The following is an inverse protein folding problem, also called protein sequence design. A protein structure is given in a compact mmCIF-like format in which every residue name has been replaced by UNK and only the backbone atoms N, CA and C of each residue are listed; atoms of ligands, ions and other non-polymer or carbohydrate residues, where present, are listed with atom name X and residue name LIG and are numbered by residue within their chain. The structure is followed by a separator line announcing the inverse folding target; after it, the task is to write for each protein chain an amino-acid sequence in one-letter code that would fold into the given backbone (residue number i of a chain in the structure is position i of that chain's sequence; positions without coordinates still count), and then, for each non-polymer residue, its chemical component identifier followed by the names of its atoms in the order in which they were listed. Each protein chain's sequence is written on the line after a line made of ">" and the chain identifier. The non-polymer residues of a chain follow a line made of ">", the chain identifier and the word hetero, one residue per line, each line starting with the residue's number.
data_IF_302937315381
#
_entry.id   IF_302937315381
#
_cell.length_a   1.000
_cell.length_b   1.000
_cell.length_c   1.000
_cell.angle_alpha   90.00
_cell.angle_beta   90.00
_cell.angle_gamma   90.00
#
_symmetry.space_group_name_H-M   'P 1'
#
loop_
_entity.id
_entity.type
_entity.pdbx_description
1 polymer ?
#
# COMPACT_ATOMS: atom_id res chain seq x y z
N UNK A 1 18.66 6.26 -5.45
CA UNK A 1 18.80 4.63 -5.58
C UNK A 1 17.00 4.24 -5.78
N UNK A 2 16.00 4.92 -5.41
CA UNK A 2 15.09 4.15 -5.19
C UNK A 2 14.63 4.83 -6.36
N UNK A 3 14.58 5.95 -6.93
CA UNK A 3 14.23 6.87 -8.03
C UNK A 3 14.75 7.12 -9.40
N UNK A 4 16.60 6.74 -8.88
CA UNK A 4 17.40 6.38 -10.09
C UNK A 4 17.12 5.03 -10.49
N UNK A 5 17.70 5.45 -12.33
CA UNK A 5 17.69 4.34 -12.95
C UNK A 5 18.49 3.23 -12.74
N UNK A 6 17.58 1.92 -12.02
CA UNK A 6 18.90 1.17 -11.76
C UNK A 6 19.33 0.22 -13.11
N UNK A 7 18.52 -0.32 -14.38
CA UNK A 7 18.59 -0.66 -15.72
C UNK A 7 18.02 0.52 -16.93
N UNK A 8 19.12 0.80 -17.76
CA UNK A 8 18.83 1.42 -18.95
C UNK A 8 18.25 -0.03 -20.03
N UNK A 9 17.50 0.05 -20.84
CA UNK A 9 17.08 -0.85 -21.97
C UNK A 9 17.67 0.35 -22.91
N UNK A 10 18.75 0.39 -23.86
CA UNK A 10 19.31 0.85 -25.18
C UNK A 10 18.30 0.98 -25.46
N UNK A 11 17.12 2.01 -26.35
CA UNK A 11 16.49 1.40 -27.86
C UNK A 11 17.04 2.02 -28.98
N UNK A 12 17.76 1.27 -29.74
CA UNK A 12 18.50 1.61 -30.98
C UNK A 12 18.61 3.14 -31.53
N UNK A 13 17.91 3.78 -30.73
CA UNK A 13 18.18 5.31 -31.08
C UNK A 13 18.57 6.39 -30.17
N UNK A 14 19.74 5.88 -29.64
CA UNK A 14 20.44 6.65 -28.45
C UNK A 14 19.70 7.22 -27.14
N UNK A 15 18.41 6.62 -27.07
CA UNK A 15 17.07 6.76 -25.93
C UNK A 15 17.37 5.75 -25.43
N UNK A 16 17.52 5.38 -24.33
CA UNK A 16 17.29 4.42 -23.12
C UNK A 16 16.47 4.76 -22.32
N UNK A 17 15.72 3.75 -21.56
CA UNK A 17 14.63 3.71 -20.83
C UNK A 17 14.89 3.17 -19.72
N UNK A 18 15.16 4.46 -19.00
CA UNK A 18 15.39 3.86 -17.75
C UNK A 18 14.35 2.87 -16.41
N UNK A 19 14.79 2.35 -16.02
CA UNK A 19 13.78 1.43 -15.13
C UNK A 19 13.91 1.41 -13.60
N UNK A 20 13.17 2.52 -13.12
CA UNK A 20 13.57 2.66 -11.47
C UNK A 20 13.49 1.34 -10.65
N UNK A 21 14.28 1.09 -9.76
CA UNK A 21 14.00 0.03 -8.59
C UNK A 21 12.45 -0.22 -8.26
N UNK A 22 11.63 1.07 -7.76
CA UNK A 22 10.87 1.18 -7.49
C UNK A 22 9.51 0.64 -8.41
N UNK A 23 9.29 0.70 -9.63
CA UNK A 23 8.84 0.05 -10.61
C UNK A 23 8.79 -0.93 -10.85
N UNK A 24 10.28 -1.50 -10.70
CA UNK A 24 10.39 -3.21 -11.36
C UNK A 24 10.04 -4.25 -9.79
N UNK A 25 9.71 -3.59 -8.77
CA UNK A 25 8.91 -3.74 -7.07
C UNK A 25 7.79 -4.00 -7.71
N UNK A 26 7.07 -2.73 -7.58
CA UNK A 26 5.20 -2.48 -7.39
C UNK A 26 4.78 -3.33 -8.89
N UNK A 27 5.31 -3.25 -9.77
CA UNK A 27 4.34 -3.96 -10.79
C UNK A 27 4.47 -5.48 -10.91
N UNK A 28 5.69 -6.21 -10.91
CA UNK A 28 5.79 -7.69 -10.37
C UNK A 28 4.88 -8.23 -9.08
N UNK A 29 4.82 -7.49 -8.34
CA UNK A 29 3.96 -7.48 -6.88
C UNK A 29 2.72 -7.36 -6.79
N UNK A 30 2.74 -6.50 -7.94
CA UNK A 30 1.22 -5.96 -8.47
C UNK A 30 0.33 -7.00 -9.28
N UNK A 31 0.91 -7.77 -10.20
CA UNK A 31 0.46 -8.47 -10.96
C UNK A 31 0.56 -9.79 -9.78
N UNK A 32 1.69 -10.07 -9.41
CA UNK A 32 1.15 -11.50 -8.12
C UNK A 32 0.26 -11.88 -7.70
N UNK A 33 -0.28 -10.34 -6.89
CA UNK A 33 -1.21 -10.40 -5.51
C UNK A 33 -2.69 -10.18 -6.01
N UNK A 34 -2.67 -9.60 -7.64
CA UNK A 34 -3.82 -9.49 -8.60
C UNK A 34 -4.27 -10.90 -9.46
N UNK A 35 -3.51 -11.50 -9.58
CA UNK A 35 -3.68 -13.00 -9.77
C UNK A 35 -3.66 -13.94 -8.57
N UNK A 36 -3.40 -14.10 -7.74
CA UNK A 36 -3.57 -14.94 -6.58
C UNK A 36 -4.34 -14.32 -5.37
N UNK A 37 -5.30 -13.39 -5.55
CA UNK A 37 -5.95 -12.84 -5.27
C UNK A 37 -7.77 -13.10 -5.98
N UNK A 38 -7.22 -13.31 -7.13
CA UNK A 38 -8.07 -13.87 -8.22
C UNK A 38 -9.17 -12.44 -8.83
N UNK A 39 -8.05 -11.54 -8.97
CA UNK A 39 -8.90 -10.39 -9.06
C UNK A 39 -10.17 -9.77 -8.01
N UNK A 40 -9.56 -10.17 -6.92
CA UNK A 40 -10.58 -9.88 -5.20
C UNK A 40 -10.86 -8.35 -5.27
N UNK A 41 -10.22 -7.01 -5.82
CA UNK A 41 -10.81 -5.77 -5.82
C UNK A 41 -12.02 -5.73 -6.66
N UNK A 42 -12.09 -6.54 -7.78
CA UNK A 42 -13.15 -6.16 -8.95
C UNK A 42 -14.10 -7.22 -8.18
N UNK A 43 -14.06 -8.86 -7.85
CA UNK A 43 -14.88 -9.12 -6.95
C UNK A 43 -15.93 -9.00 -6.09
N UNK A 44 -15.11 -8.47 -5.00
CA UNK A 44 -15.93 -7.72 -3.87
C UNK A 44 -16.18 -6.48 -3.82
N UNK A 45 -16.14 -5.69 -5.10
CA UNK A 45 -16.58 -4.54 -5.43
C UNK A 45 -18.17 -4.51 -4.79
N UNK A 46 -18.95 -5.11 -4.72
CA UNK A 46 -20.51 -4.72 -4.38
C UNK A 46 -20.45 -5.08 -3.16
N UNK A 47 -19.58 -5.80 -2.46
CA UNK A 47 -19.83 -6.36 -1.04
C UNK A 47 -18.99 -5.19 -0.64
N UNK A 48 -18.09 -4.23 -0.83
CA UNK A 48 -18.15 -3.23 -0.53
C UNK A 48 -18.80 -2.29 -0.67
N UNK A 49 -19.60 -2.14 -1.31
CA UNK A 49 -20.66 -0.76 -1.37
C UNK A 49 -21.88 -1.46 -0.53
N UNK A 50 -21.85 -2.99 -0.39
CA UNK A 50 -22.82 -2.99 0.94
C UNK A 50 -22.12 -2.67 2.39
N UNK A 51 -20.79 -3.17 2.39
CA UNK A 51 -20.64 -2.26 3.64
C UNK A 51 -20.50 -1.03 4.09
N UNK A 52 -19.94 -0.31 2.90
CA UNK A 52 -20.36 1.22 3.17
C UNK A 52 -21.75 1.53 4.49
N UNK A 53 -22.89 0.75 3.73
CA UNK A 53 -24.11 0.84 4.26
C UNK A 53 -24.38 0.04 5.85
N UNK A 54 -23.37 -0.50 6.60
CA UNK A 54 -23.24 -1.00 7.44
C UNK A 54 -23.10 -0.45 8.66
N UNK A 55 -23.93 -0.76 10.34
CA UNK A 55 -23.97 -0.16 11.52
C UNK A 55 -22.68 -0.09 11.78
N UNK A 56 -22.32 1.00 12.52
CA UNK A 56 -20.66 0.70 13.42
C UNK A 56 -21.19 -0.54 14.54
N UNK A 57 -19.66 -1.27 14.40
CA UNK A 57 -20.00 -2.76 14.85
C UNK A 57 -19.58 -2.45 16.01
N UNK A 58 -18.78 -1.86 16.65
CA UNK A 58 -17.42 -1.26 18.19
C UNK A 58 -18.51 -0.35 18.96
N UNK A 59 -18.66 -0.20 20.23
CA UNK A 59 -18.56 1.31 20.61
C UNK A 59 -16.68 1.63 20.63
N UNK A 60 -16.72 2.41 20.43
CA UNK A 60 -15.52 3.24 20.16
C UNK A 60 -15.14 3.55 18.74
N UNK A 61 -15.28 2.52 17.84
CA UNK A 61 -15.09 2.63 16.19
C UNK A 61 -15.70 3.42 15.37
N UNK A 62 -15.13 3.52 14.08
CA UNK A 62 -15.52 4.42 13.32
C UNK A 62 -16.29 3.59 12.33
N UNK A 63 -17.21 4.53 12.11
CA UNK A 63 -17.98 4.11 11.24
C UNK A 63 -17.65 3.86 9.69
N UNK A 64 -18.17 2.39 8.52
CA UNK A 64 -17.58 2.16 7.59
C UNK A 64 -17.09 3.54 6.77
N UNK A 65 -18.13 4.33 6.99
CA UNK A 65 -17.86 5.68 5.75
C UNK A 65 -17.08 6.51 6.45
N UNK A 66 -17.00 6.83 7.72
CA UNK A 66 -15.85 7.80 8.36
C UNK A 66 -14.61 6.95 8.46
N UNK A 67 -14.14 5.59 8.20
CA UNK A 67 -13.25 5.01 8.49
C UNK A 67 -12.93 5.51 6.33
N UNK A 68 -13.75 5.38 5.85
CA UNK A 68 -13.52 5.62 4.20
C UNK A 68 -12.75 6.95 4.00
N UNK A 69 -13.58 8.17 4.93
CA UNK A 69 -13.41 9.44 4.82
C UNK A 69 -11.75 9.93 5.68
N UNK A 70 -11.65 9.24 5.80
CA UNK A 70 -10.52 9.41 7.15
C UNK A 70 -9.27 8.79 6.25
N UNK A 71 -9.44 7.66 5.77
CA UNK A 71 -8.63 6.45 4.39
C UNK A 71 -8.32 7.31 3.38
N UNK A 72 -9.45 8.18 2.95
CA UNK A 72 -8.67 8.83 1.60
C UNK A 72 -7.82 10.13 1.93
N UNK A 73 -8.77 10.75 2.40
CA UNK A 73 -8.15 12.03 3.36
C UNK A 73 -6.46 11.84 3.47
N UNK A 74 -6.74 10.87 4.41
CA UNK A 74 -4.51 10.70 4.55
C UNK A 74 -3.80 10.22 3.76
N UNK A 75 -4.44 9.65 2.31
CA UNK A 75 -4.14 8.75 1.33
C UNK A 75 -3.54 10.36 0.22
N UNK A 76 -5.06 11.57 0.05
CA UNK A 76 -4.58 11.99 -1.12
C UNK A 76 -3.92 13.29 -0.59
N UNK A 77 -2.89 13.61 -0.65
CA UNK A 77 -1.71 14.79 -0.28
C UNK A 77 -1.29 15.14 -1.74
N UNK A 78 -1.03 16.48 -1.17
CA UNK A 78 -0.08 17.46 -2.30
C UNK A 78 1.00 16.74 -3.34
N UNK A 79 1.46 15.96 -2.91
CA UNK A 79 2.65 14.83 -3.89
C UNK A 79 1.88 14.88 -4.66
N UNK A 80 0.48 13.86 -5.07
CA UNK A 80 0.17 12.97 -5.92
C UNK A 80 -0.69 13.83 -6.64
N UNK A 81 -1.21 15.45 -6.52
CA UNK A 81 -1.72 15.72 -7.60
C UNK A 81 -0.72 16.61 -8.42
N UNK A 82 0.05 16.85 -7.43
CA UNK A 82 1.98 17.63 -8.44
C UNK A 82 1.91 16.46 -9.63
N UNK A 83 2.36 14.92 -8.82
CA UNK A 83 2.87 13.55 -9.75
C UNK A 83 2.04 13.46 -10.87
N UNK A 84 0.24 13.59 -10.72
CA UNK A 84 -0.62 13.32 -11.87
C UNK A 84 -0.23 14.90 -13.10
N UNK A 85 0.01 15.60 -12.32
CA UNK A 85 -0.03 17.24 -13.52
C UNK A 85 1.43 16.38 -14.04
N UNK A 86 2.51 16.34 -13.59
CA UNK A 86 3.53 16.28 -14.20
C UNK A 86 3.80 15.09 -14.95
N UNK A 87 3.00 14.00 -14.57
CA UNK A 87 2.90 12.63 -15.58
C UNK A 87 2.47 12.86 -17.01
N UNK A 88 0.93 13.86 -16.84
CA UNK A 88 0.19 14.18 -18.04
C UNK A 88 0.84 15.51 -18.73
N UNK A 89 2.11 16.39 -18.32
CA UNK A 89 2.19 17.21 -18.63
C UNK A 89 4.07 16.44 -19.58
N UNK A 90 4.38 15.32 -19.01
CA UNK A 90 5.38 14.50 -20.06
C UNK A 90 5.22 13.60 -20.55
N UNK A 91 4.24 12.54 -20.18
CA UNK A 91 3.37 11.77 -20.67
C UNK A 91 2.26 11.69 -21.74
N UNK A 92 1.80 12.81 -21.98
CA UNK A 92 0.19 13.31 -22.45
C UNK A 92 -0.89 12.53 -21.88
N UNK A 93 -1.88 12.16 -23.28
CA UNK A 93 -2.94 11.62 -22.77
C UNK A 93 -2.63 9.88 -22.29
N UNK A 94 -1.52 9.50 -22.92
CA UNK A 94 -1.27 7.88 -22.79
C UNK A 94 -0.61 7.96 -21.18
N UNK A 95 0.05 8.92 -20.63
CA UNK A 95 0.29 8.50 -19.15
C UNK A 95 -1.29 8.14 -18.16
N UNK A 96 -2.26 8.84 -18.59
CA UNK A 96 -4.00 8.58 -17.74
C UNK A 96 -4.06 7.17 -17.92
N UNK A 97 -3.69 6.68 -19.46
CA UNK A 97 -3.74 5.13 -19.41
C UNK A 97 -2.96 4.45 -18.56
N UNK A 98 -1.78 4.68 -18.21
CA UNK A 98 -1.04 3.75 -17.41
C UNK A 98 -1.05 4.25 -16.22
N UNK A 99 -1.30 4.81 -15.90
CA UNK A 99 -2.05 5.59 -14.30
C UNK A 99 -2.70 4.52 -13.73
N UNK A 100 -4.03 4.83 -14.41
CA UNK A 100 -4.94 3.81 -14.08
C UNK A 100 -4.75 2.41 -14.22
N UNK A 101 -4.13 1.80 -14.89
CA UNK A 101 -3.16 0.15 -14.63
C UNK A 101 -2.59 -0.17 -13.49
N UNK A 102 -1.46 1.27 -13.80
CA UNK A 102 -1.19 0.86 -12.16
C UNK A 102 -1.53 0.74 -10.69
N UNK A 103 -2.81 1.78 -10.82
CA UNK A 103 -3.77 2.16 -10.06
C UNK A 103 -4.30 0.42 -9.43
N UNK A 104 -4.81 -0.38 -11.00
CA UNK A 104 -5.69 -1.45 -10.44
C UNK A 104 -4.74 -2.25 -10.59
N UNK A 105 -3.58 -2.37 -10.76
CA UNK A 105 -2.73 -3.33 -9.73
C UNK A 105 -2.14 -3.45 -8.46
N UNK A 106 -2.11 -2.06 -8.30
CA UNK A 106 -1.82 -1.60 -6.85
C UNK A 106 -3.31 -1.67 -6.20
N UNK A 107 -4.28 -1.54 -6.39
CA UNK A 107 -5.34 -1.87 -5.60
C UNK A 107 -5.14 -3.40 -4.61
N UNK A 108 -5.05 -4.41 -5.50
CA UNK A 108 -4.44 -5.51 -4.76
C UNK A 108 -3.54 -5.68 -3.66
N UNK A 109 -2.22 -5.13 -3.82
CA UNK A 109 -1.77 -4.74 -3.32
C UNK A 109 -1.98 -4.38 -2.29
N UNK A 110 -2.58 -2.81 -1.82
CA UNK A 110 -3.02 -2.12 -0.41
C UNK A 110 -4.33 -3.09 0.07
N UNK A 111 -4.96 -3.78 -0.97
CA UNK A 111 -6.02 -4.89 -0.30
C UNK A 111 -5.02 -5.50 0.95
N UNK A 112 -4.50 -6.37 0.70
CA UNK A 112 -3.38 -7.39 1.20
C UNK A 112 -2.47 -7.09 2.25
N UNK A 113 -2.20 -5.58 2.49
CA UNK A 113 -1.58 -4.82 3.44
C UNK A 113 -2.72 -4.51 4.30
N UNK A 114 -4.32 -3.78 3.95
CA UNK A 114 -4.80 -3.32 5.04
C UNK A 114 -5.95 -4.60 5.98
N UNK A 115 -5.87 -5.58 4.92
CA UNK A 115 -6.55 -7.16 5.48
C UNK A 115 -5.23 -7.92 6.65
N UNK A 116 -4.15 -7.45 6.38
CA UNK A 116 -2.77 -7.90 7.18
C UNK A 116 -2.75 -7.10 8.58
N UNK A 117 -2.90 -5.68 8.44
CA UNK A 117 -2.82 -4.83 8.95
C UNK A 117 -4.05 -4.86 9.97
N UNK A 118 -5.19 -4.96 9.90
CA UNK A 118 -6.81 -5.73 10.40
C UNK A 118 -6.51 -7.18 11.29
N UNK A 119 -5.47 -8.22 10.83
CA UNK A 119 -5.31 -9.29 11.28
C UNK A 119 -4.26 -9.47 12.50
N UNK A 120 -3.75 -8.56 12.37
CA UNK A 120 -2.40 -8.54 12.81
C UNK A 120 -2.52 -7.09 14.45
N UNK A 121 -4.03 -6.47 14.14
CA UNK A 121 -4.35 -5.42 15.35
C UNK A 121 -3.84 -5.93 16.45
N UNK A 122 -3.55 -4.91 17.43
CA UNK A 122 -3.42 -5.11 19.11
C UNK A 122 -4.41 -4.08 19.65
N UNK A 123 -4.78 -4.47 20.83
CA UNK A 123 -5.70 -3.41 21.77
C UNK A 123 -4.58 -2.33 22.32
N UNK A 124 -4.88 -0.77 22.22
CA UNK A 124 -3.95 -0.08 22.70
C UNK A 124 -4.25 -0.16 24.09
N UNK A 125 -3.13 -0.45 24.92
CA UNK A 125 -3.76 -0.39 26.28
C UNK A 125 -3.52 1.69 26.91
N UNK A 126 -3.16 2.54 26.41
CA UNK A 126 -3.29 4.03 26.64
C UNK A 126 -4.65 4.34 26.08
N UNK A 127 -4.97 4.01 25.33
CA UNK A 127 -6.25 4.97 24.73
C UNK A 127 -7.60 4.08 24.27
N UNK A 128 -7.68 2.93 24.53
CA UNK A 128 -8.76 2.01 24.72
C UNK A 128 -9.34 1.53 22.97
N UNK A 129 -8.26 2.50 22.39
CA UNK A 129 -8.37 1.98 20.67
C UNK A 129 -7.56 0.13 20.22
N UNK A 130 -7.20 0.66 18.94
CA UNK A 130 -6.45 -0.27 18.37
C UNK A 130 -5.18 0.12 17.29
N UNK A 131 -4.30 -0.27 17.78
CA UNK A 131 -2.76 0.02 16.81
C UNK A 131 -2.60 -1.73 15.90
N UNK A 132 -1.89 -1.12 14.77
CA UNK A 132 -1.63 -2.42 13.74
C UNK A 132 -0.62 -1.55 12.66
N UNK A 133 -0.37 -2.37 11.61
CA UNK A 133 0.28 -1.87 10.99
C UNK A 133 1.32 -2.74 10.43
N UNK A 134 2.45 -2.37 9.25
CA UNK A 134 3.59 -3.27 8.68
C UNK A 134 4.43 -3.46 9.93
N UNK A 135 5.04 -2.71 10.90
CA UNK A 135 6.11 -3.39 12.00
C UNK A 135 5.52 -4.70 12.43
N UNK A 136 3.80 -4.39 12.93
CA UNK A 136 3.48 -5.45 14.20
C UNK A 136 3.09 -6.72 13.01
N UNK A 137 2.62 -6.80 11.54
CA UNK A 137 2.66 -8.36 10.93
C UNK A 137 4.04 -8.67 10.59
N UNK A 138 4.95 -7.78 10.64
CA UNK A 138 6.25 -8.19 10.16
C UNK A 138 7.24 -8.90 11.06
N UNK A 139 6.50 -8.14 12.54
CA UNK A 139 7.65 -8.64 13.66
C UNK A 139 6.36 -10.03 14.31
N UNK A 140 5.00 -10.22 14.09
CA UNK A 140 4.34 -11.58 14.45
C UNK A 140 5.08 -12.55 12.92
N UNK A 141 5.33 -12.04 11.86
CA UNK A 141 5.61 -13.08 10.94
C UNK A 141 7.08 -13.50 11.18
N UNK A 142 7.77 -13.12 12.07
CA UNK A 142 9.15 -13.29 11.94
C UNK A 142 9.06 -14.09 13.13
N UNK A 143 8.21 -13.85 14.40
CA UNK A 143 8.13 -14.82 15.33
C UNK A 143 7.64 -16.37 15.12
N UNK A 144 7.17 -15.87 14.21
CA UNK A 144 6.20 -17.32 13.85
C UNK A 144 7.43 -18.35 12.63
N UNK A 145 7.99 -17.39 11.56
CA UNK A 145 8.86 -18.41 11.11
C UNK A 145 10.43 -18.81 12.31
N UNK A 146 10.50 -18.43 12.95
CA UNK A 146 11.80 -18.36 14.19
C UNK A 146 11.44 -19.15 15.10
N UNK A 147 9.93 -19.55 15.53
CA UNK A 147 9.43 -20.17 16.25
C UNK A 147 9.85 -19.82 17.78
N UNK A 148 10.05 -18.49 17.93
CA UNK A 148 10.58 -18.00 19.47
C UNK A 148 10.32 -16.55 19.49
N UNK A 149 9.50 -16.30 20.67
CA UNK A 149 9.04 -14.84 21.22
C UNK A 149 10.30 -14.27 21.03
N UNK A 150 10.59 -13.11 19.97
CA UNK A 150 10.92 -12.06 19.81
C UNK A 150 10.48 -10.77 20.77
N UNK A 151 11.26 -10.18 21.49
CA UNK A 151 11.59 -8.99 22.28
C UNK A 151 11.14 -7.80 21.10
N UNK A 152 12.21 -8.07 20.04
CA UNK A 152 12.11 -6.80 19.10
C UNK A 152 12.53 -7.85 17.87
N UNK A 153 11.64 -7.67 16.61
CA UNK A 153 12.16 -8.08 15.07
C UNK A 153 12.96 -6.87 14.57
N UNK A 154 14.14 -7.31 14.06
CA UNK A 154 15.28 -6.09 13.36
C UNK A 154 14.63 -5.60 12.24
N UNK A 155 13.97 -6.19 11.59
CA UNK A 155 12.85 -5.84 10.19
C UNK A 155 11.76 -4.95 10.64
N UNK A 156 11.31 -5.42 11.55
CA UNK A 156 10.13 -4.26 11.63
C UNK A 156 10.44 -3.30 12.40
N UNK A 157 12.08 -2.82 13.43
CA UNK A 157 12.42 -1.94 13.67
C UNK A 157 13.10 -0.73 12.15
N UNK A 158 13.67 -1.42 11.64
CA UNK A 158 14.49 -0.79 10.66
C UNK A 158 12.58 -0.15 9.68
N UNK A 159 11.86 -1.02 9.20
CA UNK A 159 10.88 -0.82 8.74
C UNK A 159 10.29 0.51 9.73
N UNK A 160 9.70 0.61 11.14
CA UNK A 160 9.16 1.84 11.88
C UNK A 160 10.42 3.20 11.76
N UNK A 161 11.54 2.69 11.92
CA UNK A 161 12.67 3.64 11.67
C UNK A 161 12.54 4.51 10.61
N UNK A 162 12.28 4.00 9.17
CA UNK A 162 12.66 4.29 8.04
C UNK A 162 11.26 4.89 7.75
N UNK A 163 10.25 4.99 8.33
CA UNK A 163 9.01 5.47 8.22
C UNK A 163 8.95 6.58 9.15
N UNK A 164 10.05 6.98 10.30
CA UNK A 164 9.27 8.30 10.89
C UNK A 164 10.48 8.87 10.01
N UNK A 165 11.75 8.60 8.90
CA UNK A 165 12.55 9.49 8.61
C UNK A 165 11.33 9.72 7.65
N UNK A 166 10.59 9.41 6.86
CA UNK A 166 10.42 9.33 5.78
C UNK A 166 8.85 10.56 5.93
N UNK A 167 8.29 10.52 7.15
CA UNK A 167 6.93 11.71 7.56
C UNK A 167 7.83 12.52 8.36
N UNK A 168 8.67 12.33 8.85
CA UNK A 168 9.44 13.97 10.12
C UNK A 168 10.01 14.76 8.78
#
# INVERSE_FOLDING_TARGET
>A
FLWGDLFTIPLGNGNGIGIPLLVLLLIPTGVYFTIRTRFLPVRLFPDMIRALNGKKQEEGGLSPIQTLFVSTATRVGMGNLVGVVAAISAGGAGAVFWMWLSAALGASTAFVEAALAQLYKEKDPLYGGYHGGPAYYIHSYAERVRKKKLKRSVIAVLFALSGLICWG
#
